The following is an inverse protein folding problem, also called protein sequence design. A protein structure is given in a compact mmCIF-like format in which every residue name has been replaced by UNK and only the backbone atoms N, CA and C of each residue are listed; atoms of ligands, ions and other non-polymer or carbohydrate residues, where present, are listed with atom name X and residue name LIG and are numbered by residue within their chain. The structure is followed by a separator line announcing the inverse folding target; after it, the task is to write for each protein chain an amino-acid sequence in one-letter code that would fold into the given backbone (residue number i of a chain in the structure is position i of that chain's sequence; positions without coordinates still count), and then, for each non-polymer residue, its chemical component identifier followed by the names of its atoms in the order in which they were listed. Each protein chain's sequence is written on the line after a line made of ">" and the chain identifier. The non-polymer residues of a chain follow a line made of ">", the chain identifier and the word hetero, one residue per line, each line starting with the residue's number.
data_IF_623897193448
#
_entry.id   IF_623897193448
#
_cell.length_a   1.000
_cell.length_b   1.000
_cell.length_c   1.000
_cell.angle_alpha   90.00
_cell.angle_beta   90.00
_cell.angle_gamma   90.00
#
_symmetry.space_group_name_H-M   'P 1'
#
loop_
_entity.id
_entity.type
_entity.pdbx_description
1 polymer ?
#
# COMPACT_ATOMS: atom_id res chain seq x y z
N UNK A 1 19.59 25.27 2.28
CA UNK A 1 20.06 23.74 2.09
C UNK A 1 18.95 22.82 2.93
N UNK A 2 18.12 21.73 2.18
CA UNK A 2 17.38 21.23 3.25
C UNK A 2 18.02 20.06 4.13
N UNK A 3 17.81 20.38 5.58
CA UNK A 3 18.05 19.32 6.27
C UNK A 3 17.98 18.13 6.01
N UNK A 4 19.10 17.62 5.37
CA UNK A 4 19.34 15.96 4.98
C UNK A 4 19.62 15.23 6.58
N UNK A 5 19.01 13.83 5.74
CA UNK A 5 18.34 12.94 7.21
C UNK A 5 20.23 12.15 6.56
N UNK A 6 20.96 12.03 7.17
CA UNK A 6 22.01 11.08 6.82
C UNK A 6 21.87 9.92 7.58
N UNK A 7 21.15 9.72 8.46
CA UNK A 7 20.89 8.67 9.08
C UNK A 7 19.20 8.16 8.16
N UNK A 8 18.97 8.66 7.56
CA UNK A 8 17.50 7.99 7.03
C UNK A 8 17.85 7.14 5.99
N UNK A 9 18.77 6.79 5.02
CA UNK A 9 18.79 5.34 3.96
C UNK A 9 18.81 4.44 4.57
N UNK A 10 18.99 3.65 5.95
CA UNK A 10 18.61 2.03 6.20
C UNK A 10 16.88 2.29 6.23
N UNK A 11 16.31 3.07 6.90
CA UNK A 11 14.92 3.43 6.52
C UNK A 11 14.01 3.23 5.52
N UNK A 12 15.17 3.91 5.12
CA UNK A 12 14.03 4.38 2.97
C UNK A 12 14.21 2.72 2.49
N UNK A 13 15.77 2.17 2.91
CA UNK A 13 15.95 1.25 2.10
C UNK A 13 15.22 -0.49 2.28
N UNK A 14 14.61 -0.26 4.23
CA UNK A 14 13.91 -1.47 4.32
C UNK A 14 12.75 -0.65 3.93
N UNK A 15 12.03 0.43 4.03
CA UNK A 15 10.34 0.54 3.92
C UNK A 15 10.46 0.42 1.60
N UNK A 16 11.50 0.60 1.04
CA UNK A 16 11.78 0.10 -0.54
C UNK A 16 11.38 -0.93 -0.68
N UNK A 17 12.24 -2.04 0.28
CA UNK A 17 12.32 -3.31 0.23
C UNK A 17 10.74 -3.98 0.48
N UNK A 18 10.01 -3.28 1.13
CA UNK A 18 9.17 -3.71 1.88
C UNK A 18 7.78 -3.66 0.91
N UNK A 19 7.90 -1.95 0.12
CA UNK A 19 7.02 -2.26 -0.60
C UNK A 19 6.79 -3.16 -2.30
N UNK A 20 8.22 -3.16 -2.51
CA UNK A 20 8.76 -4.48 -3.52
C UNK A 20 8.05 -5.71 -3.09
N UNK A 21 8.61 -6.36 -1.92
CA UNK A 21 7.90 -7.52 -1.49
C UNK A 21 6.39 -7.62 -1.89
N UNK A 22 5.35 -6.27 -0.79
CA UNK A 22 3.90 -6.13 -1.51
C UNK A 22 3.52 -6.15 -3.21
N UNK A 23 3.85 -6.01 -3.67
CA UNK A 23 4.03 -5.56 -5.42
C UNK A 23 4.40 -6.65 -5.68
N UNK A 24 5.21 -7.34 -5.26
CA UNK A 24 5.45 -9.22 -5.93
C UNK A 24 4.35 -10.29 -5.72
N UNK A 25 4.03 -9.46 -4.40
CA UNK A 25 3.11 -10.11 -3.91
C UNK A 25 1.48 -10.49 -4.85
N UNK A 26 0.98 -9.28 -5.15
CA UNK A 26 0.30 -8.34 -6.14
C UNK A 26 0.32 -9.25 -7.40
N UNK A 27 1.68 -8.86 -7.82
CA UNK A 27 1.88 -9.58 -9.74
C UNK A 27 2.01 -11.17 -9.21
N UNK A 28 2.38 -11.89 -8.36
CA UNK A 28 1.77 -13.21 -7.93
C UNK A 28 0.28 -14.11 -8.15
N UNK A 29 -0.61 -12.29 -7.64
CA UNK A 29 -1.98 -13.06 -7.20
C UNK A 29 -2.31 -12.75 -8.69
N UNK A 30 -2.03 -11.71 -9.16
CA UNK A 30 -2.44 -11.24 -10.90
C UNK A 30 -2.38 -12.07 -11.69
N UNK A 31 -1.15 -12.72 -11.53
CA UNK A 31 -0.90 -13.95 -12.97
C UNK A 31 -1.67 -15.24 -12.58
N UNK A 32 -2.57 -15.27 -11.38
CA UNK A 32 -3.10 -16.74 -11.04
C UNK A 32 -4.62 -16.35 -10.98
N UNK A 33 -5.07 -17.51 -12.66
CA UNK A 33 -6.39 -17.84 -12.83
C UNK A 33 -7.26 -17.92 -12.33
N UNK A 34 -7.25 -18.42 -11.00
CA UNK A 34 -8.08 -18.87 -9.89
C UNK A 34 -8.43 -17.47 -8.95
N UNK A 35 -7.59 -16.45 -9.31
CA UNK A 35 -8.14 -15.23 -7.92
C UNK A 35 -9.30 -14.11 -8.65
N UNK A 36 -9.92 -13.45 -7.80
CA UNK A 36 -10.86 -12.46 -7.83
C UNK A 36 -10.34 -11.70 -8.94
N UNK A 37 -10.84 -11.11 -10.16
CA UNK A 37 -10.85 -9.70 -10.61
C UNK A 37 -10.69 -9.03 -9.79
N UNK A 38 -11.59 -8.59 -9.46
CA UNK A 38 -12.58 -7.71 -8.52
C UNK A 38 -12.97 -8.16 -7.17
N UNK A 39 -12.56 -7.44 -6.10
CA UNK A 39 -13.19 -7.86 -4.83
C UNK A 39 -14.38 -6.66 -4.30
N UNK A 40 -15.70 -6.24 -5.33
CA UNK A 40 -16.74 -5.50 -5.36
C UNK A 40 -17.06 -4.65 -4.19
N UNK A 41 -17.06 -3.79 -3.97
CA UNK A 41 -17.71 -2.92 -2.58
C UNK A 41 -18.62 -1.76 -3.35
N UNK A 42 -19.83 -1.57 -2.77
CA UNK A 42 -20.01 -0.50 -3.08
C UNK A 42 -19.13 1.51 -2.19
N UNK A 43 -19.14 2.03 -2.64
CA UNK A 43 -18.43 3.46 -2.50
C UNK A 43 -18.75 3.84 -0.73
N UNK A 44 -19.37 3.31 -0.15
CA UNK A 44 -19.74 3.85 1.47
C UNK A 44 -19.18 2.29 1.80
N UNK A 45 -19.05 1.27 1.68
CA UNK A 45 -18.39 0.53 2.41
C UNK A 45 -16.99 0.27 2.41
N UNK A 46 -16.38 1.19 0.47
CA UNK A 46 -14.68 1.09 0.23
C UNK A 46 -14.16 2.14 1.55
N UNK A 47 -15.10 3.01 1.89
CA UNK A 47 -14.52 4.43 2.52
C UNK A 47 -14.42 3.93 4.34
N UNK A 48 -15.16 2.53 4.42
CA UNK A 48 -14.69 1.71 5.50
C UNK A 48 -13.51 0.86 5.72
N UNK A 49 -12.97 0.36 4.46
CA UNK A 49 -12.32 -0.31 4.25
C UNK A 49 -10.88 0.33 3.91
N UNK A 50 -10.85 1.35 3.22
CA UNK A 50 -9.85 2.62 3.11
C UNK A 50 -9.88 3.95 3.69
N UNK A 51 -8.83 3.75 5.20
CA UNK A 51 -9.46 5.27 4.95
C UNK A 51 -8.67 6.42 4.29
N UNK A 52 -8.79 7.26 3.76
CA UNK A 52 -8.90 8.25 2.53
C UNK A 52 -8.67 10.05 3.61
N UNK A 53 -8.92 10.10 4.74
CA UNK A 53 -8.17 11.03 5.17
C UNK A 53 -6.99 11.38 5.31
N UNK A 54 -6.61 13.05 5.45
CA UNK A 54 -5.26 13.11 5.30
C UNK A 54 -5.18 14.14 6.33
N UNK A 55 -4.53 13.17 7.50
CA UNK A 55 -3.87 13.75 8.78
C UNK A 55 -3.29 14.94 9.24
N UNK A 56 -3.44 15.97 9.71
CA UNK A 56 -2.20 17.01 9.88
C UNK A 56 -1.14 16.35 10.16
N UNK A 57 -1.31 15.24 10.68
CA UNK A 57 0.63 14.91 10.80
C UNK A 57 0.44 13.58 10.12
N UNK A 58 2.24 13.39 10.19
CA UNK A 58 2.42 11.39 9.36
C UNK A 58 2.20 10.95 9.62
N UNK A 59 1.77 9.80 9.11
CA UNK A 59 1.49 8.32 9.40
C UNK A 59 3.04 7.80 9.75
N UNK A 60 3.38 6.73 11.08
CA UNK A 60 4.17 5.92 10.57
C UNK A 60 4.06 5.07 9.19
N UNK A 61 5.29 4.54 9.07
CA UNK A 61 5.75 4.02 7.79
C UNK A 61 5.08 2.63 7.44
N UNK A 62 4.87 1.60 8.36
CA UNK A 62 3.99 0.67 8.73
C UNK A 62 2.60 0.67 8.38
N UNK A 63 1.98 1.75 8.65
CA UNK A 63 0.52 2.43 8.12
C UNK A 63 0.66 2.47 6.63
N UNK A 64 1.54 3.19 6.39
CA UNK A 64 1.45 2.92 4.65
C UNK A 64 1.46 2.18 4.19
N UNK A 65 2.45 0.97 4.58
CA UNK A 65 2.71 -0.16 3.81
C UNK A 65 1.32 -1.20 3.96
N UNK A 66 0.60 -0.77 5.08
CA UNK A 66 -0.63 -1.23 5.26
C UNK A 66 -1.86 -0.77 4.40
N UNK A 67 -1.90 0.34 3.76
CA UNK A 67 -2.59 1.05 3.19
C UNK A 67 -1.93 0.79 1.58
N UNK A 68 -0.82 0.79 1.50
CA UNK A 68 -0.21 0.10 -0.03
C UNK A 68 -1.25 -1.22 -0.15
N UNK A 69 -1.18 -2.37 0.47
CA UNK A 69 -1.57 -3.70 0.26
C UNK A 69 -2.79 -3.35 0.46
N UNK A 70 -3.66 -2.54 1.14
CA UNK A 70 -4.99 -2.53 1.18
C UNK A 70 -5.49 -2.22 0.22
N UNK A 71 -5.03 -1.13 -0.59
CA UNK A 71 -5.23 -0.33 -2.17
C UNK A 71 -5.23 -1.50 -3.09
N UNK A 72 -3.94 -2.37 -3.12
CA UNK A 72 -3.79 -2.88 -3.91
C UNK A 72 -4.74 -4.52 -4.34
N UNK A 73 -4.94 -4.69 -2.41
CA UNK A 73 -6.16 -5.60 -2.60
C UNK A 73 -7.81 -5.29 -3.06
N UNK A 74 -8.29 -4.07 -3.29
CA UNK A 74 -9.38 -4.08 -3.61
C UNK A 74 -9.12 -3.33 -5.21
N UNK A 75 -8.51 -2.96 -5.58
CA UNK A 75 -8.29 -2.04 -7.28
C UNK A 75 -8.56 -3.68 -8.12
N UNK A 76 -9.20 -3.00 -9.37
CA UNK A 76 -9.14 -3.94 -10.08
C UNK A 76 -7.64 -4.66 -10.76
N UNK A 77 -8.04 -5.69 -11.12
CA UNK A 77 -6.61 -6.28 -11.86
C UNK A 77 -7.11 -6.15 -13.25
N UNK A 78 -6.42 -4.93 -14.21
CA UNK A 78 -6.26 -4.68 -14.99
C UNK A 78 -5.13 -5.36 -15.85
#
# INVERSE_FOLDING_TARGET
>A
ILPQNVEGYPATKEFLMKVVDILLDFIKASNDRNSKILDFHHPDEMLQLLDLEIPEIGMPLQQLLLDCSTTLKYQVKT
#
